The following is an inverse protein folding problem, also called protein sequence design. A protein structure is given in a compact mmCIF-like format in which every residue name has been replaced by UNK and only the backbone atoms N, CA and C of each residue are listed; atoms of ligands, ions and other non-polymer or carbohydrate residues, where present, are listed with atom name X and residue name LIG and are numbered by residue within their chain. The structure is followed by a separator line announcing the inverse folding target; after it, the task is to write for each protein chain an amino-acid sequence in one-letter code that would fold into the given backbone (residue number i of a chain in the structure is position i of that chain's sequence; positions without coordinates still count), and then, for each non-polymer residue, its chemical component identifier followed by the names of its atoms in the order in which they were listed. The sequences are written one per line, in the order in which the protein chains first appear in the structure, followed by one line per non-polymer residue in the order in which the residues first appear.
data_IF_171679008442
#
_entry.id   IF_171679008442
#
_cell.length_a   1.000
_cell.length_b   1.000
_cell.length_c   1.000
_cell.angle_alpha   90.00
_cell.angle_beta   90.00
_cell.angle_gamma   90.00
#
_symmetry.space_group_name_H-M   'P 1'
#
loop_
_entity.id
_entity.type
_entity.pdbx_description
1 polymer ?
#
# COMPACT_ATOMS: atom_id res chain seq x y z
N UNK A 1 -31.76 -29.07 14.97
CA UNK A 1 -32.39 -29.60 14.38
C UNK A 1 -31.83 -29.60 12.96
N UNK A 2 -32.05 -30.13 11.93
CA UNK A 2 -31.24 -30.71 11.07
C UNK A 2 -31.31 -29.32 9.97
N UNK A 3 -30.43 -29.46 8.76
CA UNK A 3 -30.04 -28.91 7.72
C UNK A 3 -31.66 -28.53 7.03
N UNK A 4 -31.33 -27.81 6.00
CA UNK A 4 -31.38 -27.18 4.12
C UNK A 4 -31.58 -26.33 3.51
N UNK A 5 -30.01 -26.01 2.95
CA UNK A 5 -30.28 -25.94 1.39
C UNK A 5 -30.46 -24.35 0.85
N UNK A 6 -29.76 -24.23 -0.20
CA UNK A 6 -30.06 -23.52 -1.31
C UNK A 6 -30.20 -22.35 -1.30
N UNK A 7 -29.52 -21.26 -1.02
CA UNK A 7 -29.22 -19.82 -1.87
C UNK A 7 -28.05 -19.41 -2.04
N UNK A 8 -26.96 -20.03 -2.53
CA UNK A 8 -25.62 -20.27 -3.27
C UNK A 8 -26.05 -19.80 -4.54
N UNK A 9 -25.41 -18.58 -4.53
CA UNK A 9 -25.21 -17.48 -6.31
C UNK A 9 -26.71 -16.66 -7.00
N UNK A 10 -26.62 -15.88 -6.13
CA UNK A 10 -26.85 -14.86 -7.46
C UNK A 10 -27.07 -13.16 -6.86
N UNK A 11 -25.97 -12.35 -7.43
CA UNK A 11 -25.56 -11.27 -6.94
C UNK A 11 -24.60 -10.81 -5.95
N UNK A 12 -23.61 -10.75 -6.45
CA UNK A 12 -22.18 -9.49 -6.15
C UNK A 12 -22.98 -8.62 -6.60
N UNK A 13 -23.03 -7.46 -5.50
CA UNK A 13 -23.16 -5.97 -5.97
C UNK A 13 -23.16 -5.04 -4.09
N UNK A 14 -22.02 -4.56 -4.18
CA UNK A 14 -22.50 -2.82 -3.31
C UNK A 14 -22.11 -3.10 -1.77
N UNK A 15 -20.56 -3.24 -1.45
CA UNK A 15 -20.22 -2.37 -0.44
C UNK A 15 -20.66 -2.07 0.92
N UNK A 16 -20.28 -3.50 1.13
CA UNK A 16 -21.39 -3.30 2.89
C UNK A 16 -21.01 -2.48 4.09
N UNK A 17 -19.89 -1.52 3.86
CA UNK A 17 -19.76 -0.54 4.59
C UNK A 17 -19.67 0.97 4.80
N UNK A 18 -20.46 1.62 4.23
CA UNK A 18 -21.03 2.80 3.69
C UNK A 18 -20.44 3.88 5.01
N UNK A 19 -20.53 3.61 6.63
CA UNK A 19 -20.08 4.53 7.03
C UNK A 19 -18.65 4.82 7.18
N UNK A 20 -17.98 4.02 6.49
CA UNK A 20 -16.42 4.27 6.54
C UNK A 20 -15.98 5.35 4.99
N UNK A 21 -16.60 5.71 4.68
CA UNK A 21 -17.10 6.57 3.28
C UNK A 21 -17.43 8.05 3.55
N UNK A 22 -18.24 8.35 4.22
CA UNK A 22 -18.57 9.45 4.97
C UNK A 22 -17.54 10.34 5.81
N UNK A 23 -16.12 9.53 6.16
CA UNK A 23 -15.32 10.37 7.19
C UNK A 23 -14.23 11.05 6.66
N UNK A 24 -13.62 11.84 6.98
CA UNK A 24 -12.70 12.79 6.55
C UNK A 24 -11.24 12.17 7.05
N UNK A 25 -10.98 11.12 5.84
CA UNK A 25 -9.36 10.73 6.45
C UNK A 25 -8.34 11.76 7.68
N UNK A 26 -8.48 13.26 7.48
CA UNK A 26 -7.95 14.31 8.25
C UNK A 26 -8.70 14.37 9.93
N UNK A 27 -9.73 13.85 9.94
CA UNK A 27 -10.54 14.33 11.20
C UNK A 27 -10.21 12.95 11.84
N UNK A 28 -10.77 11.64 11.37
CA UNK A 28 -10.52 10.65 12.57
C UNK A 28 -9.53 9.71 12.35
N UNK A 29 -8.43 9.66 11.79
CA UNK A 29 -7.70 8.09 11.67
C UNK A 29 -6.61 8.43 12.72
N UNK A 30 -6.12 9.38 13.04
CA UNK A 30 -4.95 9.62 14.02
C UNK A 30 -5.48 9.70 15.51
N UNK A 31 -7.22 10.28 15.69
CA UNK A 31 -8.05 9.65 16.75
C UNK A 31 -8.73 8.45 16.87
N UNK A 32 -8.67 7.63 15.76
CA UNK A 32 -9.20 6.06 16.46
C UNK A 32 -8.53 5.55 16.47
N UNK A 33 -7.13 4.99 16.05
CA UNK A 33 -5.67 4.60 16.48
C UNK A 33 -5.69 4.45 18.39
N UNK A 34 -6.04 5.85 18.60
CA UNK A 34 -6.05 6.20 20.10
C UNK A 34 -6.94 5.39 20.71
N UNK A 35 -8.42 6.01 20.20
CA UNK A 35 -8.88 5.68 20.66
C UNK A 35 -9.93 4.03 20.82
N UNK A 36 -9.20 3.51 20.08
CA UNK A 36 -9.93 1.71 19.29
C UNK A 36 -9.61 1.07 20.97
N UNK A 37 -7.95 1.59 21.80
CA UNK A 37 -8.54 0.45 23.18
C UNK A 37 -9.23 1.07 24.28
N UNK A 38 -9.71 2.40 23.97
CA UNK A 38 -10.48 2.82 24.99
C UNK A 38 -12.12 2.23 24.53
N UNK A 39 -12.41 1.75 23.00
CA UNK A 39 -13.58 2.08 22.56
C UNK A 39 -13.90 0.04 23.22
N UNK A 40 -13.02 -1.04 24.12
CA UNK A 40 -13.39 -2.02 24.13
C UNK A 40 -12.92 -2.40 22.72
N UNK A 41 -12.11 -2.25 21.97
CA UNK A 41 -10.73 -2.93 21.03
C UNK A 41 -9.28 -3.28 21.38
N UNK A 42 -9.38 -4.16 22.38
CA UNK A 42 -8.20 -4.09 22.73
C UNK A 42 -7.17 -5.06 22.16
N UNK A 43 -8.12 -5.92 21.01
CA UNK A 43 -7.25 -6.76 19.98
C UNK A 43 -7.10 -6.18 18.64
N UNK A 44 -5.71 -5.73 18.55
CA UNK A 44 -5.88 -4.68 17.36
C UNK A 44 -5.14 -6.09 16.51
N UNK A 45 -4.49 -7.12 16.48
CA UNK A 45 -4.75 -8.22 16.01
C UNK A 45 -5.88 -8.66 14.95
N UNK A 46 -7.60 -8.53 15.81
CA UNK A 46 -8.44 -8.71 15.37
C UNK A 46 -9.15 -7.84 14.32
N UNK A 47 -8.28 -6.80 14.57
CA UNK A 47 -9.13 -5.72 13.33
C UNK A 47 -8.12 -5.55 12.50
N UNK A 48 -6.57 -6.22 12.38
CA UNK A 48 -5.59 -6.30 11.09
C UNK A 48 -6.41 -7.97 10.62
N UNK A 49 -7.50 -8.78 11.36
CA UNK A 49 -7.77 -9.98 10.94
C UNK A 49 -9.28 -9.21 9.94
N UNK A 50 -9.58 -8.06 10.12
CA UNK A 50 -10.59 -7.50 8.54
C UNK A 50 -10.06 -7.69 7.34
N UNK A 51 -10.53 -8.30 6.63
CA UNK A 51 -10.64 -8.99 5.42
C UNK A 51 -9.44 -7.92 4.75
N UNK A 52 -9.09 -6.63 4.58
CA UNK A 52 -7.99 -5.67 3.85
C UNK A 52 -6.21 -6.84 4.07
N UNK A 53 -5.69 -6.98 5.59
CA UNK A 53 -4.47 -7.48 5.45
C UNK A 53 -4.87 -8.36 5.16
N UNK A 54 -5.28 -9.45 5.40
CA UNK A 54 -5.55 -11.63 5.24
C UNK A 54 -5.23 -10.95 3.56
N UNK A 55 -6.18 -10.02 2.78
CA UNK A 55 -6.45 -10.09 1.52
C UNK A 55 -4.90 -9.54 0.47
N UNK A 56 -4.63 -8.61 1.28
CA UNK A 56 -2.96 -8.03 0.76
C UNK A 56 -2.12 -9.17 1.31
N UNK A 57 -1.97 -10.20 2.14
CA UNK A 57 -1.42 -11.26 1.95
C UNK A 57 -1.58 -12.06 0.99
N UNK A 58 -2.69 -12.14 0.98
CA UNK A 58 -3.16 -13.78 -0.22
C UNK A 58 -2.92 -13.37 -1.68
N UNK A 59 -3.14 -11.54 -2.13
CA UNK A 59 -3.45 -11.48 -2.88
C UNK A 59 -1.71 -10.71 -3.64
N UNK A 60 -0.80 -10.03 -2.73
CA UNK A 60 0.41 -10.26 -3.28
C UNK A 60 1.68 -10.51 -2.71
N UNK A 61 1.17 -11.63 -1.74
CA UNK A 61 1.81 -13.04 -1.59
C UNK A 61 3.30 -12.32 0.06
N UNK A 62 2.42 -11.47 1.10
CA UNK A 62 3.45 -10.91 1.80
C UNK A 62 2.57 -12.31 2.83
N UNK A 63 4.27 -12.48 3.85
CA UNK A 63 3.70 -13.08 4.90
C UNK A 63 3.04 -12.33 6.25
N UNK A 64 1.58 -12.96 6.74
CA UNK A 64 1.00 -12.32 7.67
C UNK A 64 1.46 -11.48 8.37
N UNK A 65 2.92 -11.63 9.50
CA UNK A 65 3.04 -11.20 10.18
C UNK A 65 3.90 -9.83 9.68
N UNK A 66 4.26 -9.53 8.05
CA UNK A 66 5.25 -9.01 7.52
C UNK A 66 3.77 -7.52 7.23
N UNK A 67 3.09 -8.30 6.97
CA UNK A 67 1.65 -7.25 6.30
C UNK A 67 1.37 -6.55 8.19
N UNK A 68 1.09 -7.31 9.26
CA UNK A 68 1.15 -6.47 10.10
C UNK A 68 1.89 -5.43 10.76
N UNK A 69 3.68 -5.51 10.52
CA UNK A 69 3.87 -5.09 10.75
C UNK A 69 4.47 -3.64 9.79
N UNK A 70 4.08 -3.80 8.47
CA UNK A 70 3.41 -2.60 7.59
C UNK A 70 2.60 -1.48 7.79
N UNK A 71 1.81 -2.27 8.32
CA UNK A 71 0.45 -1.81 9.14
C UNK A 71 0.11 -0.97 10.13
N UNK A 72 1.30 -1.38 11.40
CA UNK A 72 1.66 -0.92 12.58
C UNK A 72 1.72 0.97 12.10
N UNK A 73 3.22 0.48 11.04
CA UNK A 73 3.67 1.69 10.57
C UNK A 73 3.37 2.49 9.74
N UNK A 74 2.53 1.84 9.24
CA UNK A 74 1.58 2.89 7.82
C UNK A 74 0.22 2.40 8.32
N UNK A 75 -0.60 3.18 9.19
CA UNK A 75 -2.09 2.42 9.10
C UNK A 75 -3.03 3.04 7.91
N UNK A 76 -2.67 4.15 7.21
CA UNK A 76 -3.38 4.11 5.85
C UNK A 76 -3.68 2.86 4.87
N UNK A 77 -2.54 2.29 4.72
CA UNK A 77 -2.69 1.12 4.13
C UNK A 77 -4.15 0.04 4.26
N UNK A 78 -4.90 0.47 4.94
CA UNK A 78 -5.86 -0.26 5.48
C UNK A 78 -6.98 0.66 4.65
N UNK A 79 -6.88 1.65 4.10
CA UNK A 79 -7.42 2.92 3.18
C UNK A 79 -7.36 2.35 1.94
N UNK A 80 -6.53 1.96 1.54
CA UNK A 80 -6.23 1.28 -0.03
C UNK A 80 -7.14 0.54 -1.18
N UNK A 81 -7.70 0.33 -1.87
CA UNK A 81 -8.38 -0.92 -2.84
C UNK A 81 -7.81 -1.74 -3.70
N UNK A 82 -7.49 -3.07 -3.40
CA UNK A 82 -6.61 -4.20 -3.78
C UNK A 82 -6.47 -4.44 -5.43
N UNK A 83 -8.23 -4.30 -5.70
CA UNK A 83 -7.64 -3.78 -7.58
C UNK A 83 -7.38 -2.69 -7.97
N UNK A 84 -7.79 -1.45 -6.82
CA UNK A 84 -7.28 -0.32 -7.91
C UNK A 84 -6.10 0.68 -7.46
N UNK A 85 -5.42 0.09 -6.48
CA UNK A 85 -4.43 0.53 -5.75
C UNK A 85 -2.89 -0.48 -5.62
N UNK A 86 -3.61 -2.04 -4.52
CA UNK A 86 -2.17 -2.53 -4.00
C UNK A 86 -1.30 -3.07 -5.84
N UNK A 87 -2.74 -3.96 -6.29
CA UNK A 87 -2.31 -4.89 -7.65
C UNK A 87 -1.68 -4.15 -8.64
N UNK A 88 -2.39 -2.92 -9.18
CA UNK A 88 -1.67 -2.42 -10.17
C UNK A 88 0.13 -1.76 -10.02
N UNK A 89 0.24 -1.10 -8.34
CA UNK A 89 0.96 -0.75 -7.93
C UNK A 89 2.19 -1.63 -7.74
N UNK A 90 1.99 -2.80 -7.44
CA UNK A 90 2.67 -3.62 -6.79
C UNK A 90 3.37 -4.94 -8.28
N UNK A 91 2.44 -4.85 -9.28
CA UNK A 91 2.55 -5.49 -10.41
C UNK A 91 3.46 -4.20 -11.10
N UNK A 92 3.19 -3.12 -11.55
CA UNK A 92 4.57 -2.17 -11.69
C UNK A 92 5.73 -2.18 -11.13
N UNK A 93 5.84 -2.33 -9.77
CA UNK A 93 7.35 -2.54 -8.92
C UNK A 93 7.62 -3.42 -9.08
N UNK A 94 7.15 -5.20 -9.23
CA UNK A 94 7.75 -6.02 -9.61
C UNK A 94 8.39 -6.25 -10.94
N UNK A 95 7.14 -6.32 -11.92
CA UNK A 95 7.37 -6.57 -13.42
C UNK A 95 8.53 -5.19 -13.86
N UNK A 96 8.26 -3.79 -13.68
CA UNK A 96 8.70 -2.76 -14.71
C UNK A 96 9.93 -2.88 -13.88
N UNK A 97 10.13 -1.98 -12.14
CA UNK A 97 11.02 -1.53 -11.69
C UNK A 97 11.89 -2.68 -11.19
N UNK A 98 11.31 -4.07 -11.25
CA UNK A 98 12.42 -5.09 -11.29
C UNK A 98 12.82 -5.23 -8.97
N UNK A 99 11.72 -4.97 -8.33
CA UNK A 99 11.88 -4.64 -7.22
C UNK A 99 11.80 -6.03 -6.47
N UNK A 100 11.85 -5.59 -4.83
CA UNK A 100 11.21 -6.79 -4.10
C UNK A 100 10.55 -6.81 -3.17
N UNK A 101 10.23 -7.92 -2.55
CA UNK A 101 8.75 -7.92 -1.65
C UNK A 101 9.35 -7.59 -0.56
N UNK A 102 11.04 -7.69 0.19
CA UNK A 102 11.99 -7.15 1.08
C UNK A 102 11.92 -5.44 1.15
N UNK A 103 12.38 -5.00 0.07
CA UNK A 103 11.91 -3.70 -0.29
C UNK A 103 10.92 -2.62 0.24
N UNK A 104 9.66 -3.85 -0.15
CA UNK A 104 8.59 -3.04 0.12
C UNK A 104 7.92 -3.31 1.51
N UNK A 105 8.22 -3.97 2.10
CA UNK A 105 8.37 -4.21 3.56
C UNK A 105 9.24 -3.45 4.18
N UNK A 106 10.28 -3.15 3.85
CA UNK A 106 10.74 -1.74 4.56
C UNK A 106 10.41 -0.71 4.45
N UNK A 107 9.37 -0.14 3.19
CA UNK A 107 9.00 0.99 2.67
C UNK A 107 7.38 0.76 1.99
N UNK A 108 6.58 0.62 3.38
CA UNK A 108 5.16 0.45 2.98
C UNK A 108 4.45 1.50 2.42
N UNK A 109 5.15 3.01 2.82
CA UNK A 109 4.66 4.30 2.09
C UNK A 109 4.64 4.04 0.82
N UNK A 110 5.72 3.08 -0.18
CA UNK A 110 5.24 2.91 -1.75
C UNK A 110 3.85 3.11 -2.05
N UNK A 111 2.90 2.32 -1.25
CA UNK A 111 1.51 2.45 -1.77
C UNK A 111 0.67 3.78 -1.65
N UNK A 112 1.10 4.23 -0.58
CA UNK A 112 0.63 5.64 -0.79
C UNK A 112 1.02 6.77 -1.98
N UNK A 113 2.15 6.57 -2.41
CA UNK A 113 2.44 7.55 -3.55
C UNK A 113 1.67 7.48 -4.94
N UNK A 114 0.97 8.11 -5.60
CA UNK A 114 0.42 7.85 -7.13
C UNK A 114 1.56 7.15 -7.92
N UNK A 115 0.98 6.25 -8.80
CA UNK A 115 1.34 5.19 -9.54
C UNK A 115 1.70 5.91 -11.28
N UNK A 116 0.43 6.71 -11.69
CA UNK A 116 0.82 7.77 -12.77
C UNK A 116 1.30 9.11 -12.57
N UNK A 117 1.11 9.66 -10.92
CA UNK A 117 1.48 10.88 -11.02
C UNK A 117 3.42 10.57 -10.34
N UNK A 118 3.76 9.93 -9.47
CA UNK A 118 5.01 10.03 -9.14
C UNK A 118 5.89 8.74 -9.15
N UNK A 119 5.33 7.39 -9.19
CA UNK A 119 6.42 6.42 -9.13
C UNK A 119 6.64 6.05 -10.83
N UNK A 120 5.69 6.24 -11.55
CA UNK A 120 6.28 6.04 -13.41
C UNK A 120 7.07 7.49 -13.57
N UNK A 121 6.83 7.95 -13.45
CA UNK A 121 7.69 9.25 -14.16
C UNK A 121 8.98 9.23 -13.25
N UNK A 122 9.44 8.86 -12.34
CA UNK A 122 10.49 9.23 -11.56
C UNK A 122 11.24 7.72 -12.17
N UNK A 123 10.64 7.01 -11.81
CA UNK A 123 11.31 5.58 -12.42
C UNK A 123 12.18 5.79 -13.66
N UNK A 124 10.94 6.38 -14.68
CA UNK A 124 11.14 6.46 -16.42
C UNK A 124 12.57 7.20 -16.26
N UNK A 125 12.94 8.39 -15.63
CA UNK A 125 13.36 9.64 -15.42
C UNK A 125 15.21 8.35 -14.93
N UNK A 126 15.00 7.87 -13.80
CA UNK A 126 16.19 6.96 -13.73
C UNK A 126 16.70 5.91 -14.60
N UNK A 127 15.27 5.26 -15.61
CA UNK A 127 15.64 4.64 -16.55
C UNK A 127 16.56 5.29 -18.02
N UNK A 128 15.95 6.60 -17.88
CA UNK A 128 16.88 7.48 -19.19
C UNK A 128 17.78 8.23 -18.78
N UNK A 129 18.25 8.36 -17.51
CA UNK A 129 19.09 8.47 -16.72
C UNK A 129 20.38 7.69 -17.24
N UNK A 130 19.87 6.61 -16.91
CA UNK A 130 20.93 5.00 -16.58
C UNK A 130 21.18 4.78 -18.19
N UNK A 131 20.06 4.79 -19.00
CA UNK A 131 20.95 5.20 -20.48
C UNK A 131 21.53 5.82 -21.32
N UNK A 132 21.75 7.03 -20.21
CA UNK A 132 23.41 7.88 -20.94
C UNK A 132 24.42 8.04 -20.03
N UNK A 133 24.39 7.02 -18.96
CA UNK A 133 25.13 7.14 -17.53
C UNK A 133 25.38 5.86 -17.12
N UNK A 134 26.57 5.95 -16.08
CA UNK A 134 26.40 4.62 -15.18
C UNK A 134 25.38 4.41 -14.18
N UNK A 135 25.06 3.04 -13.67
CA UNK A 135 23.83 2.76 -13.33
C UNK A 135 23.65 3.51 -12.02
N UNK A 136 22.84 4.21 -12.47
CA UNK A 136 22.33 5.33 -11.28
C UNK A 136 21.17 4.32 -9.99
N UNK A 137 21.87 4.33 -9.09
CA UNK A 137 20.84 3.23 -8.24
C UNK A 137 20.41 4.10 -6.86
N UNK A 138 19.12 4.50 -6.83
CA UNK A 138 18.51 5.58 -5.50
C UNK A 138 17.51 4.34 -4.84
N UNK A 139 17.50 4.56 -3.92
CA UNK A 139 16.88 3.57 -2.98
C UNK A 139 15.18 4.44 -2.96
N UNK A 140 14.37 3.26 -3.01
CA UNK A 140 12.99 3.56 -3.57
C UNK A 140 12.34 4.53 -2.30
N UNK A 141 12.73 4.68 -1.04
CA UNK A 141 12.43 5.98 -0.20
C UNK A 141 12.78 6.82 -0.71
N UNK A 142 14.09 6.81 -0.49
CA UNK A 142 14.51 8.70 -1.15
C UNK A 142 14.07 8.60 -2.56
N UNK A 143 13.89 8.01 -3.55
CA UNK A 143 13.17 8.29 -5.01
C UNK A 143 11.72 8.87 -4.54
N UNK A 144 11.02 8.65 -4.09
CA UNK A 144 9.96 8.83 -3.47
C UNK A 144 9.50 9.69 -2.18
N UNK A 145 10.15 9.96 -1.89
CA UNK A 145 9.89 11.12 -0.69
C UNK A 145 10.50 12.28 -0.63
N UNK A 146 11.45 12.32 -1.32
CA UNK A 146 12.44 13.31 -2.26
C UNK A 146 11.14 14.43 -3.01
N UNK A 147 11.88 15.97 -2.66
CA UNK A 147 10.94 16.82 -3.50
C UNK A 147 11.02 16.46 -5.10
N UNK A 148 10.32 17.51 -6.12
CA UNK A 148 10.98 17.43 -7.24
C UNK A 148 12.73 17.91 -7.31
N UNK A 149 12.87 19.29 -6.58
CA UNK A 149 14.13 19.69 -6.90
C UNK A 149 14.91 18.81 -6.19
N UNK A 150 14.85 18.15 -5.12
CA UNK A 150 16.06 17.20 -4.51
C UNK A 150 15.99 16.24 -4.98
N UNK A 151 15.06 15.50 -6.45
CA UNK A 151 15.12 14.48 -7.05
C UNK A 151 15.74 14.54 -7.87
N UNK A 152 15.95 15.68 -8.74
CA UNK A 152 16.74 16.28 -9.81
C UNK A 152 18.19 16.49 -9.72
N UNK A 153 18.52 16.84 -8.52
CA UNK A 153 19.17 17.14 -7.75
C UNK A 153 20.18 15.47 -7.36
N UNK A 154 19.54 15.20 -6.67
CA UNK A 154 19.71 13.12 -6.53
C UNK A 154 20.31 12.72 -8.06
N UNK A 155 19.50 12.94 -8.65
CA UNK A 155 19.52 12.44 -10.51
C UNK A 155 21.51 13.02 -11.01
N UNK A 156 21.53 14.13 -10.85
CA UNK A 156 23.03 14.73 -11.16
C UNK A 156 24.06 14.46 -10.55
N UNK A 157 23.86 14.08 -8.79
CA UNK A 157 25.31 13.33 -7.96
C UNK A 157 25.31 12.15 -7.97
N UNK A 158 24.39 11.41 -9.17
CA UNK A 158 24.86 10.06 -9.49
C UNK A 158 25.36 10.18 -10.92
N UNK A 159 25.25 10.67 -11.58
CA UNK A 159 26.34 11.18 -13.06
C UNK A 159 27.49 11.63 -12.69
#
# INVERSE_FOLDING_TARGET
MKFTSRRFLSLASSFKNPRLLVSSVRDQLKPTLFYLPRLGFEDLEALAYQDSTYLVSIHIGFAKDDVIGMVLRCPSLFTFSIENNYKPKFGYYMEEMGGSLEELKEFPQYFTFSLEKRIKPRHKEIVRANANASGIRIPLGLMLKSTEDEFRELLLRCK
#
